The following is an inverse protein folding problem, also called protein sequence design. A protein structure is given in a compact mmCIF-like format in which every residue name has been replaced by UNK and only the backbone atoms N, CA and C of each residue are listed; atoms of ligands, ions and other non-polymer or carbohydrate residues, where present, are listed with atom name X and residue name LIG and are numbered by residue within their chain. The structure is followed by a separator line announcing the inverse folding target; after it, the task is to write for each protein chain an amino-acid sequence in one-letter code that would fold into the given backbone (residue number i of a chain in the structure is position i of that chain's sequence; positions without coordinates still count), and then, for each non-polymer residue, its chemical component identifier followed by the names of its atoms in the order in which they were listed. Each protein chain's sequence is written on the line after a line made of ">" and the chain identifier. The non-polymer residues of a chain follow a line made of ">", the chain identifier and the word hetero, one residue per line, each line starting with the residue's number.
data_IF_459639720981
#
_entry.id   IF_459639720981
#
_cell.length_a   1.000
_cell.length_b   1.000
_cell.length_c   1.000
_cell.angle_alpha   90.00
_cell.angle_beta   90.00
_cell.angle_gamma   90.00
#
_symmetry.space_group_name_H-M   'P 1'
#
loop_
_entity.id
_entity.type
_entity.pdbx_description
1 polymer ?
#
# COMPACT_ATOMS: atom_id res chain seq x y z
N UNK A 1 17.30 -0.44 13.46
CA UNK A 1 16.26 -0.09 13.77
C UNK A 1 14.65 -1.39 14.18
N UNK A 2 14.45 -0.79 15.09
CA UNK A 2 13.08 -1.58 16.37
C UNK A 2 11.79 -1.99 15.23
N UNK A 3 11.08 -0.83 14.78
CA UNK A 3 9.80 -1.56 13.98
C UNK A 3 10.38 -0.86 12.34
N UNK A 4 9.88 -1.17 11.54
CA UNK A 4 9.79 -0.79 10.31
C UNK A 4 8.71 -1.89 9.60
N UNK A 5 7.86 -0.73 9.04
CA UNK A 5 6.60 -0.35 7.80
C UNK A 5 6.96 0.12 6.79
N UNK A 6 6.45 -0.41 5.96
CA UNK A 6 5.49 0.20 4.67
C UNK A 6 4.11 0.81 4.74
N UNK A 7 4.25 1.82 4.32
CA UNK A 7 2.80 2.50 4.01
C UNK A 7 3.02 2.50 2.32
N UNK A 8 1.88 1.78 2.26
CA UNK A 8 1.60 1.28 0.58
C UNK A 8 0.12 2.61 -0.04
N UNK A 9 0.26 3.18 -1.03
CA UNK A 9 -0.88 3.28 -1.33
C UNK A 9 -0.88 3.32 -3.16
N UNK A 10 -2.12 2.99 -3.62
CA UNK A 10 -2.31 3.39 -5.25
C UNK A 10 -2.56 4.35 -5.67
N UNK A 11 -1.66 4.86 -7.03
CA UNK A 11 -2.73 6.27 -7.90
C UNK A 11 -2.58 5.15 -9.40
N UNK A 12 -3.23 5.98 -10.49
CA UNK A 12 -2.73 5.23 -11.51
C UNK A 12 -1.64 5.78 -12.19
N UNK A 13 -1.57 6.82 -11.92
CA UNK A 13 -0.20 7.94 -12.73
C UNK A 13 1.06 7.26 -11.16
N UNK A 14 0.77 6.19 -10.24
CA UNK A 14 1.84 5.91 -9.63
C UNK A 14 3.00 5.38 -10.30
N UNK A 15 4.01 4.97 -9.73
CA UNK A 15 5.40 4.31 -9.98
C UNK A 15 6.22 4.11 -8.74
N UNK A 16 6.39 3.01 -8.50
CA UNK A 16 7.24 2.48 -7.14
C UNK A 16 8.45 3.10 -6.76
N UNK A 17 9.26 2.98 -8.00
CA UNK A 17 10.71 3.53 -7.86
C UNK A 17 10.95 5.08 -7.90
N UNK A 18 10.06 5.55 -8.68
CA UNK A 18 10.14 7.47 -8.41
C UNK A 18 9.24 7.80 -7.37
N UNK A 19 8.02 7.50 -6.61
CA UNK A 19 7.35 7.83 -5.62
C UNK A 19 7.77 7.27 -4.68
N UNK A 20 8.95 7.39 -4.02
CA UNK A 20 8.91 6.99 -2.64
C UNK A 20 10.13 7.18 -1.88
N UNK A 21 9.66 7.45 -0.57
CA UNK A 21 10.09 8.05 0.58
C UNK A 21 10.43 7.13 1.45
N UNK A 22 11.58 7.57 2.39
CA UNK A 22 11.66 6.84 3.75
C UNK A 22 12.33 7.96 5.18
N UNK A 23 11.60 7.84 5.94
CA UNK A 23 11.42 8.33 7.62
C UNK A 23 11.95 7.67 8.74
N UNK A 24 13.28 7.91 8.90
CA UNK A 24 13.32 7.26 10.16
C UNK A 24 13.61 7.86 11.34
N UNK A 25 13.66 7.50 12.69
CA UNK A 25 13.85 8.24 13.84
C UNK A 25 15.09 7.45 14.32
N UNK A 26 16.48 7.88 14.86
CA UNK A 26 17.48 7.01 15.37
C UNK A 26 17.07 5.56 15.74
N UNK A 27 16.67 5.15 15.96
CA UNK A 27 16.10 4.07 17.47
C UNK A 27 15.08 3.20 16.67
N UNK A 28 13.85 3.46 17.08
CA UNK A 28 12.80 3.02 16.79
C UNK A 28 11.92 2.59 15.64
N UNK A 29 12.00 3.21 14.66
CA UNK A 29 11.61 3.63 13.68
C UNK A 29 12.01 4.01 12.38
N UNK A 30 11.69 3.11 11.16
CA UNK A 30 11.84 3.04 10.10
C UNK A 30 9.94 2.93 8.89
N UNK A 31 9.98 4.37 8.45
CA UNK A 31 8.66 4.18 7.77
C UNK A 31 9.11 3.97 6.02
N UNK A 32 9.06 3.34 5.61
CA UNK A 32 9.25 3.18 3.96
C UNK A 32 7.44 4.15 3.30
N UNK A 33 7.58 5.01 2.79
CA UNK A 33 6.26 5.28 2.07
C UNK A 33 6.65 5.09 0.11
N UNK A 34 5.31 4.37 -0.42
CA UNK A 34 5.71 3.95 -1.51
C UNK A 34 4.35 3.90 -2.28
N UNK A 35 4.35 4.85 -3.28
CA UNK A 35 2.66 4.77 -4.25
C UNK A 35 3.39 3.91 -5.43
N UNK A 36 2.52 3.06 -5.81
CA UNK A 36 2.69 1.78 -6.75
C UNK A 36 1.25 2.76 -7.44
N UNK A 37 1.39 2.12 -9.60
CA UNK A 37 0.80 2.23 -10.25
C UNK A 37 -0.32 1.18 -9.96
N UNK A 38 -0.29 0.21 -9.73
CA UNK A 38 -1.27 -1.16 -9.73
C UNK A 38 -0.87 -1.97 -8.96
N UNK A 39 -1.74 -3.17 -9.04
CA UNK A 39 -1.21 -4.24 -7.32
C UNK A 39 -0.25 -5.04 -7.96
N UNK A 40 0.28 -5.12 -9.42
CA UNK A 40 1.33 -5.96 -9.47
C UNK A 40 2.50 -5.03 -9.22
N UNK A 41 2.75 -3.97 -9.44
CA UNK A 41 3.94 -3.38 -8.65
C UNK A 41 3.30 -2.90 -6.93
N UNK A 42 2.36 -3.41 -6.58
CA UNK A 42 2.60 -3.29 -5.15
C UNK A 42 2.62 -4.02 -4.43
N UNK A 43 2.71 -5.54 -4.78
CA UNK A 43 2.71 -6.56 -4.87
C UNK A 43 4.61 -7.09 -4.66
N UNK A 44 5.25 -6.97 -5.34
CA UNK A 44 6.71 -6.50 -5.86
C UNK A 44 7.33 -5.21 -4.86
N UNK A 45 6.69 -4.54 -4.52
CA UNK A 45 7.53 -3.94 -3.96
C UNK A 45 7.16 -3.92 -2.32
N UNK A 46 5.89 -4.90 -2.00
CA UNK A 46 5.37 -5.60 -0.86
C UNK A 46 6.69 -6.29 -0.76
N UNK A 47 7.50 -7.69 -1.41
CA UNK A 47 8.00 -8.91 -1.29
C UNK A 47 9.44 -8.20 -1.42
N UNK A 48 9.85 -7.16 -2.04
CA UNK A 48 10.96 -6.51 -1.72
C UNK A 48 11.03 -6.06 -0.37
N UNK A 49 10.55 -4.86 0.19
CA UNK A 49 10.42 -4.95 1.49
C UNK A 49 10.59 -5.99 2.28
N UNK A 50 9.85 -7.10 2.75
CA UNK A 50 10.07 -8.04 3.06
C UNK A 50 11.27 -8.44 2.75
N UNK A 51 11.66 -8.84 2.18
CA UNK A 51 13.36 -9.28 1.94
C UNK A 51 14.32 -8.82 2.18
N UNK A 52 13.89 -7.65 1.32
CA UNK A 52 15.53 -6.81 1.77
C UNK A 52 15.66 -6.33 3.14
N UNK A 53 14.32 -5.43 3.64
CA UNK A 53 14.11 -4.68 4.67
C UNK A 53 13.75 -5.22 5.89
N UNK A 54 13.17 -6.65 5.79
CA UNK A 54 12.54 -7.03 6.90
C UNK A 54 11.89 -6.19 7.58
N UNK A 55 10.91 -6.28 7.22
CA UNK A 55 9.15 -4.96 7.69
C UNK A 55 8.37 -6.12 8.63
N UNK A 56 8.05 -5.47 9.29
CA UNK A 56 7.08 -6.06 10.62
C UNK A 56 5.97 -6.05 9.61
N UNK A 57 5.28 -4.50 9.44
CA UNK A 57 4.05 -4.47 8.70
C UNK A 57 4.23 -3.60 7.42
N UNK A 58 3.13 -3.66 7.12
CA UNK A 58 2.53 -2.77 5.81
C UNK A 58 1.00 -2.37 5.70
N UNK A 59 0.86 -0.92 5.83
CA UNK A 59 -0.11 -0.04 5.99
C UNK A 59 -0.81 0.18 4.59
N UNK A 60 -1.71 -0.47 3.85
CA UNK A 60 -2.13 -0.38 2.81
C UNK A 60 -3.24 1.04 3.18
N UNK A 61 -3.77 1.77 1.98
CA UNK A 61 -4.72 2.98 1.47
C UNK A 61 -5.64 2.30 1.31
N UNK A 62 -6.63 3.43 1.52
CA UNK A 62 -8.18 3.39 1.50
C UNK A 62 -8.61 2.48 0.27
N UNK A 63 -7.69 2.65 -0.69
CA UNK A 63 -7.92 2.22 -2.32
C UNK A 63 -7.91 0.35 -2.54
N UNK A 64 -7.29 0.07 -1.63
CA UNK A 64 -7.32 -1.42 -1.74
C UNK A 64 -8.16 -2.52 -1.42
N UNK A 65 -8.46 -2.60 -2.86
CA UNK A 65 -9.77 -3.91 -2.47
C UNK A 65 -9.36 -5.04 -1.59
N UNK A 66 -10.61 -5.94 -0.63
CA UNK A 66 -10.51 -7.10 -0.19
C UNK A 66 -9.43 -8.00 -0.61
N UNK A 67 -9.51 -8.03 -2.00
CA UNK A 67 -8.78 -9.06 -3.15
C UNK A 67 -7.40 -8.54 -3.12
N UNK A 68 -7.02 -7.07 -3.39
CA UNK A 68 -5.92 -6.89 -3.36
C UNK A 68 -4.74 -6.97 -1.87
N UNK A 69 -5.91 -6.91 -0.81
CA UNK A 69 -5.24 -7.37 0.37
C UNK A 69 -5.00 -8.67 0.81
N UNK A 70 -5.73 -9.31 0.14
CA UNK A 70 -5.90 -11.34 -0.25
C UNK A 70 -4.47 -11.42 -0.57
N UNK A 71 -4.54 -10.65 -1.92
CA UNK A 71 -3.02 -11.19 -2.87
C UNK A 71 -1.86 -10.90 -2.12
N UNK A 72 -1.72 -9.43 -1.12
CA UNK A 72 -0.53 -9.21 -0.93
C UNK A 72 -0.65 -9.83 0.33
N UNK A 73 -1.58 -10.36 1.31
CA UNK A 73 -1.09 -11.18 1.87
C UNK A 73 -0.65 -12.40 1.80
N UNK A 74 -0.87 -13.24 1.05
CA UNK A 74 -0.34 -14.81 0.11
C UNK A 74 1.22 -14.08 -0.08
N UNK A 75 1.12 -12.98 -1.13
CA UNK A 75 2.68 -13.13 -1.48
C UNK A 75 4.29 -12.53 -0.50
N UNK A 76 3.18 -11.92 0.33
CA UNK A 76 4.75 -11.68 1.80
C UNK A 76 4.45 -12.76 2.78
N UNK A 77 3.32 -13.54 3.16
CA UNK A 77 3.29 -14.73 4.14
C UNK A 77 3.02 -14.20 5.54
N UNK A 78 3.11 -15.29 6.57
CA UNK A 78 2.44 -14.88 7.92
C UNK A 78 3.43 -13.95 8.60
N UNK A 79 4.75 -14.12 8.66
CA UNK A 79 5.05 -12.73 9.61
C UNK A 79 5.63 -11.38 9.68
N UNK A 80 4.30 -10.68 8.24
CA UNK A 80 4.25 -9.38 8.43
C UNK A 80 2.84 -9.35 8.24
N UNK A 81 2.62 -8.47 9.58
CA UNK A 81 0.85 -7.38 9.63
C UNK A 81 0.71 -6.72 8.61
N UNK A 82 -0.33 -7.22 8.22
CA UNK A 82 -1.13 -6.81 6.80
C UNK A 82 -2.37 -5.58 7.54
N UNK A 83 -2.58 -4.07 7.64
CA UNK A 83 -3.15 -3.65 7.91
C UNK A 83 -4.00 -2.42 7.08
N UNK A 84 -4.86 -2.01 6.97
CA UNK A 84 -5.68 -1.20 6.09
C UNK A 84 -6.43 -0.27 6.49
N UNK A 85 -5.95 0.95 5.95
CA UNK A 85 -6.71 2.14 6.36
C UNK A 85 -8.03 1.86 6.07
N UNK A 86 -9.12 1.98 7.20
CA UNK A 86 -10.51 1.80 6.89
C UNK A 86 -11.44 2.93 7.56
N UNK A 87 -11.82 3.84 6.61
CA UNK A 87 -12.51 5.13 7.61
C UNK A 87 -13.85 3.92 8.02
N UNK A 88 -14.39 5.06 8.88
CA UNK A 88 -16.02 4.96 8.96
C UNK A 88 -16.94 5.55 7.68
N UNK A 89 -18.32 4.92 8.18
CA UNK A 89 -18.99 4.91 6.52
C UNK A 89 -18.65 6.52 5.89
N UNK A 90 -18.97 7.65 6.65
CA UNK A 90 -19.06 8.51 5.52
C UNK A 90 -17.41 9.47 5.43
N UNK A 91 -16.27 9.17 6.33
CA UNK A 91 -14.85 9.30 6.23
C UNK A 91 -14.24 8.42 5.19
N UNK A 92 -14.69 7.18 4.81
CA UNK A 92 -14.11 6.32 3.58
C UNK A 92 -15.13 6.85 2.15
N UNK A 93 -16.38 7.39 2.87
CA UNK A 93 -16.93 7.57 1.32
C UNK A 93 -16.42 9.16 0.49
N UNK A 94 -15.83 10.18 1.68
CA UNK A 94 -15.39 11.35 0.94
C UNK A 94 -13.76 11.38 0.26
N UNK A 95 -13.34 10.23 0.76
CA UNK A 95 -12.18 9.55 -0.15
C UNK A 95 -12.64 9.14 -1.44
N UNK A 96 -13.76 7.76 -1.22
CA UNK A 96 -13.99 7.27 -2.53
C UNK A 96 -14.60 8.03 -3.39
N UNK A 97 -15.51 9.02 -3.50
CA UNK A 97 -15.83 9.99 -4.16
C UNK A 97 -14.99 10.75 -4.92
N UNK A 98 -13.89 11.08 -4.23
CA UNK A 98 -12.69 11.77 -5.41
C UNK A 98 -12.17 11.12 -5.85
N UNK A 99 -11.62 9.90 -5.42
CA UNK A 99 -10.80 8.95 -6.51
C UNK A 99 -11.69 8.48 -7.61
N UNK A 100 -13.08 8.64 -7.49
CA UNK A 100 -13.84 7.85 -8.47
C UNK A 100 -13.97 9.39 -9.31
N UNK A 101 -14.26 10.33 -8.75
CA UNK A 101 -14.33 11.44 -10.34
C UNK A 101 -13.16 11.93 -10.78
N UNK A 102 -11.77 11.84 -9.81
CA UNK A 102 -10.60 11.60 -10.62
C UNK A 102 -10.29 10.61 -11.32
N UNK A 103 -11.50 9.55 -11.76
CA UNK A 103 -10.96 8.49 -12.79
C UNK A 103 -9.96 7.53 -12.57
N UNK A 104 -9.62 7.33 -10.94
CA UNK A 104 -9.14 6.47 -10.00
C UNK A 104 -9.44 4.26 -10.62
N UNK A 105 -10.26 4.15 -10.94
CA UNK A 105 -11.27 3.03 -11.09
C UNK A 105 -11.57 3.10 -12.14
N UNK A 106 -11.64 3.98 -13.34
CA UNK A 106 -12.02 3.89 -14.38
C UNK A 106 -10.94 2.96 -15.02
N UNK A 107 -10.90 2.05 -15.74
CA UNK A 107 -10.57 1.22 -16.60
C UNK A 107 -9.09 0.46 -16.44
N UNK A 108 -9.55 -0.82 -15.66
CA UNK A 108 -9.28 -1.82 -16.11
C UNK A 108 -10.09 -2.95 -15.43
N UNK A 109 -10.97 -3.37 -16.35
CA UNK A 109 -12.29 -4.55 -16.03
C UNK A 109 -13.52 -4.75 -17.39
N UNK A 110 -12.99 -4.15 -18.67
CA UNK A 110 -13.64 -5.25 -19.75
C UNK A 110 -12.75 -5.91 -20.28
N UNK A 111 -12.64 -7.20 -20.60
CA UNK A 111 -12.08 -8.25 -21.48
C UNK A 111 -11.14 -8.76 -20.34
#
# INVERSE_FOLDING_TARGET
>A
MAFKVLFLAHAPDGEAEKYRYVIETPKYYKLFVVVAKDQKQAIEVCKKAVKEEGIQSILLCPGFTHRDVAEISEAVGENVGIFVARGDGPSNRISMEVMAREGWFSEKGKD
#
